data_IF_763283592712
#
_entry.id   IF_763283592712
#
_cell.length_a   1.000
_cell.length_b   1.000
_cell.length_c   1.000
_cell.angle_alpha   90.00
_cell.angle_beta   90.00
_cell.angle_gamma   90.00
#
_symmetry.space_group_name_H-M   'P 1'
#
loop_
_entity.id
_entity.type
_entity.pdbx_description
1 polymer ?
#
# COMPACT_ATOMS: atom_id res chain seq x y z
N UNK A 1 -5.47 9.38 3.62
CA UNK A 1 -4.60 8.13 3.32
C UNK A 1 -3.84 7.72 4.61
N UNK A 2 -2.82 8.51 4.80
CA UNK A 2 -1.58 8.46 5.46
C UNK A 2 -2.14 8.28 6.91
N UNK A 3 -2.41 8.95 7.70
CA UNK A 3 -3.26 8.79 9.34
C UNK A 3 -4.13 7.16 9.06
N UNK A 4 -4.81 6.99 8.46
CA UNK A 4 -5.46 5.73 8.34
C UNK A 4 -4.11 4.23 8.18
N UNK A 5 -3.55 5.09 7.48
CA UNK A 5 -2.18 3.45 6.92
C UNK A 5 -1.35 3.27 8.22
N UNK A 6 -0.86 4.25 8.43
CA UNK A 6 0.07 3.89 9.67
C UNK A 6 -0.97 3.12 10.79
N UNK A 7 -2.07 3.61 11.17
CA UNK A 7 -2.62 3.00 12.32
C UNK A 7 -2.86 1.56 11.73
N UNK A 8 -3.42 1.25 10.90
CA UNK A 8 -3.96 0.32 10.81
C UNK A 8 -2.68 -1.00 10.01
N UNK A 9 -1.65 -0.34 9.10
CA UNK A 9 -0.32 -0.87 8.87
C UNK A 9 0.46 -1.66 10.03
N UNK A 10 0.20 -0.59 11.29
CA UNK A 10 0.96 -0.70 12.93
C UNK A 10 0.26 -1.50 14.01
N UNK A 11 -1.14 -1.65 13.32
CA UNK A 11 -2.01 -2.45 14.03
C UNK A 11 -2.02 -4.35 13.65
N UNK A 12 -1.65 -4.36 12.81
CA UNK A 12 -1.60 -5.83 11.59
C UNK A 12 -0.49 -5.88 12.20
N UNK A 13 0.89 -4.96 11.85
CA UNK A 13 2.20 -5.80 11.93
C UNK A 13 2.75 -6.08 13.67
N UNK A 14 1.89 -4.97 14.69
CA UNK A 14 1.89 -5.65 15.93
C UNK A 14 1.08 -6.73 16.67
N UNK A 15 0.12 -7.24 16.00
CA UNK A 15 -0.43 -8.57 16.09
C UNK A 15 0.56 -9.75 15.56
N UNK A 16 1.29 -9.50 14.53
CA UNK A 16 1.76 -10.69 14.06
C UNK A 16 3.49 -10.71 14.24
N UNK A 17 4.12 -9.52 15.41
CA UNK A 17 5.34 -9.37 15.16
C UNK A 17 5.53 -8.84 16.45
N UNK A 18 4.82 -8.49 17.09
CA UNK A 18 4.98 -7.56 18.40
C UNK A 18 5.27 -6.24 17.80
N UNK A 19 5.57 -5.04 19.36
CA UNK A 19 5.41 -3.92 18.96
C UNK A 19 6.79 -3.21 18.57
N UNK A 20 8.02 -4.14 18.62
CA UNK A 20 9.39 -3.50 18.02
C UNK A 20 9.28 -3.54 16.39
N UNK A 21 9.04 -2.95 16.30
CA UNK A 21 8.81 -2.35 14.62
C UNK A 21 8.40 -0.66 14.10
N UNK A 22 9.51 -0.05 13.15
CA UNK A 22 9.17 1.10 12.75
C UNK A 22 8.95 1.44 11.48
N UNK A 23 9.18 2.97 11.03
CA UNK A 23 9.19 3.43 9.88
C UNK A 23 7.61 3.98 9.07
N UNK A 24 8.11 4.46 7.93
CA UNK A 24 6.75 4.75 7.12
C UNK A 24 6.57 3.65 6.00
N UNK A 25 7.36 2.55 6.21
CA UNK A 25 6.90 2.15 4.63
C UNK A 25 5.94 1.20 4.35
N UNK A 26 4.59 0.89 5.37
CA UNK A 26 3.46 0.34 5.69
C UNK A 26 2.42 1.96 4.62
N UNK A 27 2.76 2.95 5.32
CA UNK A 27 2.16 4.26 4.71
C UNK A 27 2.65 4.03 3.06
N UNK A 28 3.80 3.47 2.62
CA UNK A 28 4.62 4.33 1.28
C UNK A 28 3.59 2.84 0.39
N UNK A 29 3.10 1.94 0.99
CA UNK A 29 2.54 0.49 0.35
C UNK A 29 1.02 1.25 0.10
N UNK A 30 0.73 1.75 1.45
CA UNK A 30 -0.89 2.62 1.00
C UNK A 30 -1.08 2.94 -0.16
N UNK A 31 -0.01 4.23 0.18
CA UNK A 31 0.00 5.38 -1.12
C UNK A 31 -0.20 4.45 -2.69
N UNK A 32 0.92 3.53 -2.79
CA UNK A 32 1.18 3.04 -3.68
C UNK A 32 0.09 1.72 -4.37
N UNK A 33 -0.65 1.80 -3.47
CA UNK A 33 -1.88 0.83 -3.48
C UNK A 33 -3.08 1.78 -4.23
N UNK A 34 -2.99 2.89 -3.57
CA UNK A 34 -3.67 4.49 -3.88
C UNK A 34 -3.52 4.81 -5.11
N UNK A 35 -2.70 5.07 -5.52
CA UNK A 35 -2.20 5.55 -6.51
C UNK A 35 -2.49 4.77 -8.46
N UNK A 36 -2.06 3.66 -7.70
CA UNK A 36 -2.21 2.56 -8.75
C UNK A 36 -3.51 2.30 -9.39
N UNK A 37 -4.59 2.05 -8.23
CA UNK A 37 -5.65 1.71 -8.72
C UNK A 37 -6.61 2.92 -8.56
N UNK A 38 -6.00 3.80 -8.12
CA UNK A 38 -7.06 5.57 -8.87
C UNK A 38 -6.78 5.80 -10.05
N UNK A 39 -5.49 5.74 -10.55
CA UNK A 39 -4.99 5.57 -11.92
C UNK A 39 -5.55 4.80 -13.14
N UNK A 40 -5.76 3.65 -12.66
CA UNK A 40 -7.08 2.72 -13.61
C UNK A 40 -7.95 2.97 -13.53
N UNK A 41 -8.99 3.07 -12.68
CA UNK A 41 -10.24 3.58 -12.06
C UNK A 41 -10.53 4.77 -13.13
N UNK A 42 -9.87 5.61 -12.37
CA UNK A 42 -9.91 7.35 -12.53
C UNK A 42 -9.02 7.45 -13.47
N UNK A 43 -8.57 7.67 -14.86
CA UNK A 43 -7.52 8.40 -15.59
C UNK A 43 -7.58 9.66 -15.36
N UNK A 44 -8.84 10.43 -15.21
CA UNK A 44 -8.90 11.59 -15.51
C UNK A 44 -8.72 12.51 -13.93
N UNK A 45 -8.41 11.86 -13.10
CA UNK A 45 -8.05 12.50 -11.79
C UNK A 45 -6.60 12.89 -11.66
N UNK A 46 -6.13 12.47 -12.81
CA UNK A 46 -4.28 13.16 -12.92
C UNK A 46 -3.50 12.42 -12.10
N UNK A 47 -4.07 11.46 -10.99
CA UNK A 47 -3.19 10.77 -10.13
C UNK A 47 -2.93 9.61 -10.61
N UNK A 48 -1.71 8.81 -11.42
CA UNK A 48 -1.18 7.59 -11.39
C UNK A 48 0.05 7.43 -11.06
N UNK A 49 0.11 5.62 -11.14
CA UNK A 49 1.49 5.30 -10.62
C UNK A 49 2.55 4.52 -12.03
N UNK A 50 3.67 5.39 -12.59
CA UNK A 50 4.74 4.75 -13.40
C UNK A 50 4.54 3.38 -13.66
N UNK A 51 4.12 2.50 -14.30
CA UNK A 51 4.75 1.25 -14.53
C UNK A 51 5.87 0.45 -13.76
N UNK A 52 6.63 1.01 -13.56
CA UNK A 52 8.40 0.79 -13.07
C UNK A 52 8.21 0.64 -11.63
N UNK A 53 7.52 1.60 -11.48
CA UNK A 53 7.20 1.69 -9.57
C UNK A 53 6.46 0.79 -8.91
N UNK A 54 4.93 0.34 -9.75
CA UNK A 54 4.53 -0.40 -9.47
C UNK A 54 4.91 -1.85 -9.19
N UNK A 55 6.04 -2.59 -10.33
CA UNK A 55 7.19 -3.49 -10.43
C UNK A 55 7.42 -3.26 -9.48
N UNK A 56 8.54 -2.18 -9.24
CA UNK A 56 9.65 -2.31 -8.00
C UNK A 56 8.95 -2.57 -6.79
N UNK A 57 7.70 -1.73 -6.26
CA UNK A 57 7.22 -2.12 -5.40
C UNK A 57 6.76 -3.46 -5.22
N UNK A 58 6.14 -4.44 -6.14
CA UNK A 58 5.75 -5.93 -6.05
C UNK A 58 7.04 -6.35 -5.92
N UNK A 59 7.99 -6.43 -6.23
CA UNK A 59 9.62 -7.31 -5.95
C UNK A 59 10.04 -6.69 -5.15
N UNK A 60 9.98 -5.67 -4.69
CA UNK A 60 10.73 -5.19 -3.22
C UNK A 60 9.77 -6.18 -1.92
N UNK A 61 8.43 -6.02 -1.80
CA UNK A 61 7.19 -6.88 -1.40
C UNK A 61 7.78 -8.06 -1.19
N UNK A 62 7.67 -8.74 -2.28
CA UNK A 62 7.96 -10.58 -2.42
C UNK A 62 9.58 -10.28 -2.13
N UNK A 63 10.59 -9.66 -2.08
CA UNK A 63 11.65 -9.92 -1.77
C UNK A 63 12.38 -9.53 -0.01
N UNK A 64 11.03 -8.58 0.56
CA UNK A 64 11.57 -8.94 1.86
C UNK A 64 10.08 -9.80 2.86
N UNK A 65 9.35 -10.21 1.69
CA UNK A 65 8.51 -11.56 2.07
C UNK A 65 9.62 -12.59 1.90
N UNK A 66 10.02 -13.06 1.53
CA UNK A 66 11.13 -14.07 1.57
C UNK A 66 12.50 -13.78 2.48
N UNK A 67 12.56 -12.55 2.94
CA UNK A 67 13.65 -12.31 4.10
C UNK A 67 15.14 -12.42 3.12
N UNK A 68 15.26 -12.06 1.63
CA UNK A 68 16.48 -11.92 1.03
C UNK A 68 17.52 -10.79 1.63
N UNK A 69 17.30 -10.44 2.59
CA UNK A 69 18.12 -9.05 2.62
C UNK A 69 18.57 -9.88 4.04
N UNK A 70 17.94 -10.53 5.02
CA UNK A 70 18.18 -11.08 6.28
C UNK A 70 17.88 -9.97 6.99
N UNK A 71 16.43 -9.14 6.90
CA UNK A 71 16.46 -8.08 7.98
C UNK A 71 14.86 -8.43 7.98
N UNK A 72 14.80 -8.07 9.51
CA UNK A 72 13.47 -8.11 9.79
C UNK A 72 12.49 -7.03 9.41
N UNK A 73 12.40 -7.47 8.43
CA UNK A 73 10.85 -6.70 7.22
C UNK A 73 9.56 -6.26 8.34
N UNK A 74 9.47 -5.61 8.43
CA UNK A 74 7.68 -5.49 8.79
C UNK A 74 6.97 -5.82 7.64
N UNK A 75 6.57 -6.93 6.96
CA UNK A 75 6.03 -7.56 6.07
C UNK A 75 4.49 -7.18 6.41
N UNK A 76 4.15 -7.66 7.45
CA UNK A 76 2.25 -7.15 7.73
C UNK A 76 2.48 -6.00 7.29
N UNK A 77 2.69 -4.97 8.10
CA UNK A 77 2.52 -3.76 7.55
C UNK A 77 2.35 -2.99 6.48
N UNK A 78 3.23 -3.75 5.36
CA UNK A 78 3.29 -3.21 4.16
C UNK A 78 2.15 -3.87 3.11
N UNK A 79 1.89 -5.30 3.59
CA UNK A 79 1.08 -6.14 3.11
C UNK A 79 -0.83 -5.13 3.54
N UNK A 80 -1.04 -4.97 5.36
CA UNK A 80 -1.94 -3.86 5.03
C UNK A 80 -1.99 -2.77 4.88
N UNK A 81 -1.03 -1.99 4.58
CA UNK A 81 -0.52 -0.48 3.76
C UNK A 81 -1.47 -0.60 2.72
N UNK A 82 -0.56 -1.83 1.58
CA UNK A 82 -1.42 -1.88 0.52
C UNK A 82 -3.11 -1.81 0.12
N UNK A 83 -3.01 -3.14 0.81
CA UNK A 83 -4.84 -3.32 1.25
C UNK A 83 -5.19 -2.52 1.40
N UNK A 84 -5.20 -1.25 2.13
CA UNK A 84 -5.59 -0.42 2.70
C UNK A 84 -5.72 0.98 1.68
N UNK A 85 -4.49 0.92 0.96
CA UNK A 85 -4.61 1.75 0.01
C UNK A 85 -5.35 1.60 -1.30
N UNK A 86 -5.39 0.33 -1.77
CA UNK A 86 -6.23 -0.15 -2.58
C UNK A 86 -8.09 0.17 -2.50
N UNK A 87 -8.56 -0.39 -1.00
CA UNK A 87 -9.88 -0.29 -0.54
C UNK A 87 -10.29 1.43 -0.89
N UNK A 88 -9.21 2.41 -0.11
CA UNK A 88 -9.38 3.66 -0.34
C UNK A 88 -9.59 4.07 -1.68
N UNK A 89 -8.65 3.54 -2.49
CA UNK A 89 -9.10 4.31 -4.54
C UNK A 89 -10.16 3.29 -4.54
N UNK A 90 -10.52 2.02 -4.38
CA UNK A 90 -12.05 2.10 -4.91
C UNK A 90 -12.93 2.21 -4.11
N UNK A 91 -13.27 2.88 -3.33
CA UNK A 91 -14.32 3.52 -2.33
C UNK A 91 -14.04 4.66 -3.12
N UNK A 92 -13.48 5.74 -3.11
CA UNK A 92 -13.43 6.91 -4.32
C UNK A 92 -13.44 6.94 -5.58
N UNK A 93 -13.18 5.34 -6.17
CA UNK A 93 -13.46 5.55 -7.85
C UNK A 93 -14.75 5.27 -7.86
N UNK A 94 -16.09 4.81 -7.05
CA UNK A 94 -17.30 4.40 -7.18
C UNK A 94 -17.96 5.24 -8.18
N UNK A 95 -17.76 6.20 -7.59
CA UNK A 95 -18.86 7.19 -8.20
C UNK A 95 -18.25 8.03 -9.45
N UNK A 96 -16.96 7.96 -10.03
CA UNK A 96 -16.81 8.06 -10.99
C UNK A 96 -17.10 7.23 -11.91
N UNK A 97 -16.84 6.24 -12.21
CA UNK A 97 -17.29 5.16 -12.79
C UNK A 97 -18.78 5.55 -13.58
N UNK A 98 -19.53 6.17 -12.40
CA UNK A 98 -21.30 6.30 -12.62
C UNK A 98 -21.63 7.51 -13.79
N UNK A 99 -20.76 8.15 -13.39
CA UNK A 99 -20.61 9.47 -14.60
C UNK A 99 -19.86 9.54 -15.71
N UNK A 100 -19.63 8.82 -16.06
CA UNK A 100 -19.26 7.86 -18.20
C UNK A 100 -19.99 6.82 -18.40
#
# INVERSE_FOLDING_TARGET
>A
ITVIAALLSGFVQHQFSGPWFGGLSGVVYALMGYVWLRGERDPQSGVYLQRGLILFSLVWLIAGWFDVFGMSIANGAHVAGLVTGLAMAFVDTQNVRKRT
#
